data_IF_389362974091
#
_entry.id   IF_389362974091
#
_cell.length_a   1.000
_cell.length_b   1.000
_cell.length_c   1.000
_cell.angle_alpha   90.00
_cell.angle_beta   90.00
_cell.angle_gamma   90.00
#
_symmetry.space_group_name_H-M   'P 1'
#
loop_
_entity.id
_entity.type
_entity.pdbx_description
1 polymer ?
#
# COMPACT_ATOMS: atom_id res chain seq x y z
N UNK A 1 25.35 -2.46 -0.02
CA UNK A 1 24.32 -2.13 -0.88
C UNK A 1 23.03 -2.05 -0.97
N UNK A 2 21.84 -0.12 -0.60
CA UNK A 2 21.06 -0.62 -0.18
C UNK A 2 19.84 -1.31 -1.53
N UNK A 3 19.17 -2.25 -1.01
CA UNK A 3 17.91 -2.87 -1.70
C UNK A 3 16.97 -2.14 -2.43
N UNK A 4 17.00 -0.94 -2.70
CA UNK A 4 16.31 0.62 -2.84
C UNK A 4 15.81 -0.04 -4.32
N UNK A 5 17.21 -0.49 -5.04
CA UNK A 5 17.34 -0.08 -7.05
C UNK A 5 16.47 -1.28 -7.36
N UNK A 6 16.22 -2.79 -6.21
CA UNK A 6 15.62 -3.88 -7.13
C UNK A 6 14.72 -4.03 -7.32
N UNK A 7 13.90 -3.06 -6.99
CA UNK A 7 12.17 -2.86 -7.06
C UNK A 7 12.27 -2.07 -8.60
N UNK A 8 11.83 -2.38 -9.61
CA UNK A 8 11.31 -1.33 -10.83
C UNK A 8 10.06 0.34 -10.38
N UNK A 9 11.04 1.21 -10.28
CA UNK A 9 9.99 2.44 -9.63
C UNK A 9 10.01 2.86 -7.94
N UNK A 10 10.46 1.77 -7.59
CA UNK A 10 10.51 1.35 -6.15
C UNK A 10 10.44 3.59 -5.33
N UNK A 11 11.24 3.59 -5.90
CA UNK A 11 11.16 5.63 -5.20
C UNK A 11 10.02 6.00 -5.91
N UNK A 12 9.45 6.23 -7.30
CA UNK A 12 8.21 6.87 -7.49
C UNK A 12 7.20 6.08 -6.71
N UNK A 13 7.24 4.87 -6.37
CA UNK A 13 5.84 3.99 -5.60
C UNK A 13 6.11 5.06 -4.04
N UNK A 14 7.05 5.12 -3.53
CA UNK A 14 7.14 5.91 -1.95
C UNK A 14 6.84 7.02 -2.15
N UNK A 15 7.19 7.74 -3.36
CA UNK A 15 6.79 9.53 -3.53
C UNK A 15 5.40 9.26 -3.26
N UNK A 16 4.78 8.33 -4.40
CA UNK A 16 3.26 8.42 -4.32
C UNK A 16 1.98 8.11 -3.20
N UNK A 17 2.93 7.03 -2.72
CA UNK A 17 2.77 6.51 -0.99
C UNK A 17 2.47 7.61 -0.38
N UNK A 18 3.49 8.84 -0.23
CA UNK A 18 3.94 9.48 0.92
C UNK A 18 3.13 11.10 0.24
N UNK A 19 2.48 11.05 -0.64
CA UNK A 19 1.55 11.92 -1.66
C UNK A 19 0.35 12.01 -1.04
N UNK A 20 0.00 10.09 -0.77
CA UNK A 20 -1.58 9.27 -0.32
C UNK A 20 -1.43 10.00 1.42
N UNK A 21 -0.49 9.04 1.73
CA UNK A 21 -0.14 9.67 2.90
C UNK A 21 -0.53 11.03 3.73
N UNK A 22 0.01 11.65 3.05
CA UNK A 22 0.02 13.53 3.31
C UNK A 22 -1.03 13.86 3.17
N UNK A 23 -1.85 13.45 1.78
CA UNK A 23 -3.27 14.02 1.41
C UNK A 23 -4.26 13.18 3.02
N UNK A 24 -4.29 11.98 3.31
CA UNK A 24 -5.14 11.48 4.19
C UNK A 24 -4.71 12.48 5.48
N UNK A 25 -3.53 12.68 6.19
CA UNK A 25 -3.29 13.52 7.16
C UNK A 25 -3.25 14.47 7.21
N UNK A 26 -3.64 15.42 6.07
CA UNK A 26 -3.68 16.93 5.66
C UNK A 26 -5.55 16.89 6.08
N UNK A 27 -6.06 15.99 5.62
CA UNK A 27 -7.59 16.12 5.68
C UNK A 27 -7.88 15.45 7.27
N UNK A 28 -7.12 14.55 8.19
CA UNK A 28 -7.19 14.59 9.42
C UNK A 28 -7.39 15.86 9.84
N UNK A 29 -6.24 16.56 9.66
CA UNK A 29 -5.78 17.78 9.93
C UNK A 29 -7.06 18.59 9.60
N UNK A 30 -7.40 19.11 9.14
CA UNK A 30 -8.38 20.15 8.41
C UNK A 30 -9.51 19.73 8.88
N UNK A 31 -10.07 18.77 9.40
CA UNK A 31 -11.76 18.17 9.60
C UNK A 31 -11.18 17.99 10.94
N UNK A 32 -10.47 17.61 11.84
CA UNK A 32 -10.25 17.16 13.50
C UNK A 32 -9.00 18.12 14.17
N UNK A 33 -8.64 18.70 13.77
CA UNK A 33 -7.52 19.53 14.97
C UNK A 33 -8.30 20.48 15.15
N UNK A 34 -9.09 21.10 14.39
CA UNK A 34 -9.88 22.12 14.30
C UNK A 34 -11.04 22.08 15.46
N UNK A 35 -11.64 20.95 15.68
CA UNK A 35 -12.60 21.08 16.83
C UNK A 35 -11.94 20.18 17.97
N UNK A 36 -10.76 19.95 18.23
CA UNK A 36 -10.54 19.86 19.75
C UNK A 36 -11.03 18.58 20.16
N UNK A 37 -10.78 17.50 19.36
CA UNK A 37 -11.35 16.20 19.64
C UNK A 37 -9.96 14.84 20.83
N UNK A 38 -10.72 14.70 21.76
CA UNK A 38 -9.56 14.18 23.02
C UNK A 38 -8.91 13.19 22.20
N UNK A 39 -9.41 12.69 21.34
CA UNK A 39 -8.02 11.33 20.46
C UNK A 39 -7.74 12.11 19.60
N UNK A 40 -7.72 13.03 19.36
CA UNK A 40 -6.85 13.79 17.91
C UNK A 40 -5.05 13.10 18.18
N UNK A 41 -4.63 13.67 19.46
CA UNK A 41 -3.38 13.02 19.53
C UNK A 41 -3.14 11.19 19.21
N UNK A 42 -3.73 10.29 19.67
CA UNK A 42 -4.16 9.28 19.30
C UNK A 42 -3.92 9.05 17.88
N UNK A 43 -4.90 9.18 17.25
CA UNK A 43 -5.07 9.46 15.68
C UNK A 43 -3.79 9.41 15.07
N UNK A 44 -3.12 11.36 15.15
CA UNK A 44 -1.78 11.78 14.77
C UNK A 44 -0.42 11.05 14.70
N UNK A 45 -0.86 10.13 16.37
CA UNK A 45 0.47 9.16 16.50
C UNK A 45 0.09 8.06 15.47
N UNK A 46 -1.00 7.40 15.39
CA UNK A 46 -1.24 6.65 14.30
C UNK A 46 -0.78 6.74 12.97
N UNK A 47 -0.90 8.09 12.45
CA UNK A 47 -0.94 8.19 11.50
C UNK A 47 0.52 8.56 10.99
N UNK A 48 1.51 9.21 11.74
CA UNK A 48 2.99 9.25 11.79
C UNK A 48 3.50 7.82 11.93
N UNK A 49 2.90 6.75 12.88
CA UNK A 49 3.46 5.67 12.51
C UNK A 49 3.25 5.18 11.49
N UNK A 50 2.09 4.93 10.66
CA UNK A 50 1.93 4.68 9.45
C UNK A 50 2.98 5.20 8.51
N UNK A 51 3.00 6.86 8.43
CA UNK A 51 4.22 7.64 7.95
C UNK A 51 5.55 6.85 8.20
N UNK A 52 5.89 6.77 8.90
CA UNK A 52 7.20 5.97 9.40
C UNK A 52 7.41 4.71 9.28
N UNK A 53 6.65 3.89 9.04
CA UNK A 53 6.68 2.14 8.30
C UNK A 53 6.33 2.19 6.80
N UNK A 54 5.73 3.08 6.33
CA UNK A 54 5.73 3.22 5.07
C UNK A 54 7.58 3.42 4.43
N UNK A 55 8.18 4.81 5.22
CA UNK A 55 9.65 5.08 4.94
C UNK A 55 10.67 3.75 5.45
N UNK A 56 10.01 2.90 6.43
CA UNK A 56 10.87 1.91 7.19
C UNK A 56 11.17 0.58 6.11
N UNK A 57 9.96 0.53 5.44
CA UNK A 57 9.59 -0.71 4.31
C UNK A 57 10.41 -2.02 3.82
N UNK A 58 11.23 -0.58 3.38
CA UNK A 58 12.57 -1.49 3.02
C UNK A 58 13.81 -1.99 3.84
N UNK A 59 13.59 -1.25 4.96
CA UNK A 59 15.25 -1.55 5.87
C UNK A 59 14.15 -2.93 6.70
N UNK A 60 12.70 -3.28 6.62
CA UNK A 60 12.58 -4.42 8.07
C UNK A 60 11.85 -5.42 6.76
N UNK A 61 12.08 -5.29 5.25
CA UNK A 61 11.48 -6.10 4.72
C UNK A 61 12.64 -7.07 3.91
N UNK A 62 13.52 -6.57 4.22
CA UNK A 62 14.94 -7.27 3.68
C UNK A 62 15.19 -8.88 3.25
N UNK A 63 14.75 -9.28 4.10
CA UNK A 63 15.14 -11.25 3.64
C UNK A 63 14.09 -12.03 4.64
N UNK A 64 13.02 -11.93 4.97
CA UNK A 64 12.11 -12.94 5.41
C UNK A 64 11.01 -12.45 5.00
N UNK A 65 10.40 -14.08 4.66
CA UNK A 65 9.05 -13.81 4.09
C UNK A 65 8.27 -13.72 5.32
N UNK A 66 8.20 -14.64 6.68
CA UNK A 66 7.45 -13.91 7.86
C UNK A 66 8.00 -12.98 7.96
N UNK A 67 8.86 -11.35 8.38
CA UNK A 67 8.74 -10.18 8.35
C UNK A 67 8.11 -9.22 7.69
N UNK A 68 8.07 -9.86 6.38
CA UNK A 68 7.39 -9.26 5.42
C UNK A 68 5.68 -9.45 5.94
N UNK A 69 4.91 -10.24 5.90
CA UNK A 69 3.70 -11.12 6.37
C UNK A 69 3.44 -9.73 7.89
N UNK A 70 4.31 -10.28 8.46
CA UNK A 70 4.07 -9.31 9.99
C UNK A 70 3.95 -7.81 9.83
N UNK A 71 4.94 -7.17 9.17
CA UNK A 71 5.00 -5.89 8.82
C UNK A 71 3.65 -5.62 8.14
N UNK A 72 2.76 -6.40 6.77
CA UNK A 72 1.77 -5.81 6.26
C UNK A 72 0.66 -6.31 7.42
N UNK A 73 0.53 -7.42 8.10
CA UNK A 73 -0.78 -7.27 9.10
C UNK A 73 -0.64 -6.32 9.84
N UNK A 74 0.70 -5.88 10.84
CA UNK A 74 0.63 -4.87 11.69
C UNK A 74 0.10 -3.46 10.81
N UNK A 75 0.67 -3.12 9.98
CA UNK A 75 0.51 -1.74 9.21
C UNK A 75 -1.06 -1.82 8.54
N UNK A 76 -1.64 -2.90 8.51
CA UNK A 76 -3.23 -2.80 7.79
C UNK A 76 -3.95 -3.08 9.57
N UNK A 77 -3.54 -3.78 10.17
CA UNK A 77 -4.14 -3.55 11.78
C UNK A 77 -4.38 -2.13 12.57
N UNK A 78 -2.88 -1.29 12.28
CA UNK A 78 -3.19 0.01 12.44
C UNK A 78 -4.03 0.63 12.05
N UNK A 79 -4.15 0.62 10.57
CA UNK A 79 -4.80 1.73 9.66
C UNK A 79 -6.47 1.25 10.25
N UNK A 80 -6.68 -0.06 9.87
CA UNK A 80 -8.18 -0.44 10.35
C UNK A 80 -8.83 -0.22 11.77
N UNK A 81 -7.57 0.03 13.03
CA UNK A 81 -7.32 0.75 14.46
C UNK A 81 -8.11 1.96 14.00
N UNK A 82 -7.40 2.47 13.46
CA UNK A 82 -7.41 4.24 12.95
C UNK A 82 -8.51 4.32 12.50
N UNK A 83 -8.97 3.93 11.78
CA UNK A 83 -10.74 4.21 10.75
C UNK A 83 -11.50 3.65 11.87
N UNK A 84 -11.49 3.02 12.47
CA UNK A 84 -12.65 2.98 13.94
C UNK A 84 -12.74 3.88 14.45
N UNK A 85 -11.75 4.85 15.21
CA UNK A 85 -11.52 5.47 16.24
C UNK A 85 -12.99 6.85 16.18
N UNK A 86 -12.99 6.89 14.86
CA UNK A 86 -13.64 8.14 14.68
C UNK A 86 -15.23 7.63 13.78
N UNK A 87 -16.38 7.96 13.67
CA UNK A 87 -17.62 7.89 13.17
C UNK A 87 -17.30 8.30 11.60
N UNK A 88 -17.79 7.66 10.31
CA UNK A 88 -17.99 8.23 8.94
C UNK A 88 -16.94 8.72 8.81
N UNK A 89 -15.36 7.76 8.88
CA UNK A 89 -14.07 8.69 8.62
C UNK A 89 -13.96 8.25 6.95
N UNK A 90 -14.15 8.41 6.07
CA UNK A 90 -14.19 7.64 4.37
C UNK A 90 -13.02 7.58 4.00
N UNK A 91 -11.54 8.47 4.04
CA UNK A 91 -10.23 8.96 3.92
C UNK A 91 -9.55 8.23 4.21
N UNK A 92 -9.78 7.41 5.36
CA UNK A 92 -8.43 6.14 5.77
C UNK A 92 -8.50 5.26 4.99
N UNK A 93 -9.54 4.48 3.95
CA UNK A 93 -9.73 3.56 3.31
C UNK A 93 -8.29 3.67 1.96
N UNK A 94 -7.77 5.13 1.68
CA UNK A 94 -6.66 5.99 1.32
C UNK A 94 -5.44 4.30 1.31
N UNK A 95 -5.18 4.65 2.83
CA UNK A 95 -3.97 4.15 2.99
C UNK A 95 -3.88 2.86 2.85
N UNK A 96 -5.26 1.59 2.02
CA UNK A 96 -5.12 0.52 2.04
C UNK A 96 -4.81 0.45 0.53
N UNK A 97 -4.70 1.61 -0.36
CA UNK A 97 -3.83 1.62 -1.81
C UNK A 97 -2.36 1.47 -1.83
N UNK A 98 -2.12 2.16 -0.78
CA UNK A 98 -0.31 1.98 -0.65
C UNK A 98 -0.22 0.66 0.15
N UNK A 99 -1.03 0.19 0.92
CA UNK A 99 -0.62 -1.18 1.23
C UNK A 99 -1.06 -1.89 0.82
N UNK A 100 -1.90 -2.03 -0.33
CA UNK A 100 -1.94 -3.00 -1.24
C UNK A 100 -0.91 -3.09 -2.46
N UNK A 101 -0.51 -1.96 -2.98
CA UNK A 101 0.91 -1.51 -3.58
C UNK A 101 2.20 -2.28 -3.03
N UNK A 102 2.65 -2.46 -1.71
CA UNK A 102 3.78 -2.81 -0.71
C UNK A 102 3.96 -4.76 -0.86
N UNK A 103 1.80 -5.11 -0.99
CA UNK A 103 1.54 -6.64 -1.20
C UNK A 103 1.95 -6.62 -2.34
N UNK A 104 1.77 -6.41 -3.29
CA UNK A 104 2.12 -6.54 -4.81
C UNK A 104 3.40 -6.52 -5.00
N UNK A 105 4.42 -5.54 -4.56
CA UNK A 105 5.75 -6.15 -4.69
C UNK A 105 6.30 -6.78 -3.87
N UNK A 106 6.33 -6.99 -2.31
CA UNK A 106 6.71 -7.72 -1.39
C UNK A 106 6.25 -9.34 -2.22
N UNK A 107 5.37 -9.67 -2.55
CA UNK A 107 5.11 -10.85 -2.77
C UNK A 107 4.02 -11.14 -4.32
N UNK A 108 5.14 -10.98 -5.14
CA UNK A 108 4.80 -11.04 -6.58
C UNK A 108 3.66 -12.07 -7.28
N UNK A 109 3.88 -13.33 -6.35
CA UNK A 109 3.03 -14.47 -6.90
C UNK A 109 1.82 -14.94 -5.89
N UNK A 110 2.29 -14.23 -4.65
CA UNK A 110 1.02 -14.37 -3.30
C UNK A 110 0.15 -13.03 -3.08
N UNK A 111 0.49 -12.11 -3.89
CA UNK A 111 -0.44 -10.63 -3.33
C UNK A 111 -1.27 -10.43 -3.72
N UNK A 112 -2.07 -11.43 -4.63
CA UNK A 112 -3.66 -11.52 -5.04
C UNK A 112 -3.99 -12.26 -3.71
N UNK A 113 -3.52 -13.09 -3.01
CA UNK A 113 -4.36 -13.28 -1.16
C UNK A 113 -4.60 -11.92 -0.35
N UNK A 114 -3.07 -10.64 -0.88
CA UNK A 114 -3.70 -9.44 0.52
C UNK A 114 -4.59 -8.62 -0.57
N UNK A 115 -4.65 -8.85 -1.93
CA UNK A 115 -5.70 -7.65 -2.25
C UNK A 115 -7.13 -8.01 -1.86
N UNK A 116 -7.50 -9.67 -1.87
CA UNK A 116 -8.53 -10.08 -1.27
C UNK A 116 -8.88 -9.43 -0.14
N UNK A 117 -7.95 -9.98 0.88
CA UNK A 117 -7.75 -9.67 2.17
C UNK A 117 -8.22 -8.41 2.62
N UNK A 118 -7.41 -7.48 1.60
CA UNK A 118 -7.65 -5.56 2.08
C UNK A 118 -9.02 -5.13 1.51
N UNK A 119 -9.76 -6.01 0.37
CA UNK A 119 -10.93 -5.89 -0.27
C UNK A 119 -11.74 -6.46 1.08
N UNK A 120 -11.73 -7.59 1.34
CA UNK A 120 -12.67 -7.64 2.84
C UNK A 120 -12.56 -6.93 3.70
N UNK A 121 -11.30 -6.28 4.32
CA UNK A 121 -10.90 -5.11 5.47
C UNK A 121 -11.80 -4.04 5.12
N UNK A 122 -11.71 -3.88 3.62
CA UNK A 122 -12.14 -2.25 3.71
C UNK A 122 -13.74 -2.77 3.72
N UNK A 123 -14.39 -3.89 3.14
CA UNK A 123 -16.00 -3.78 3.18
C UNK A 123 -16.59 -3.77 4.36
N UNK A 124 -15.29 -4.58 5.52
CA UNK A 124 -15.85 -4.53 7.03
C UNK A 124 -16.20 -3.30 7.22
N UNK A 125 -14.53 -2.42 7.43
CA UNK A 125 -14.65 -1.34 7.80
C UNK A 125 -15.83 -0.13 7.44
N UNK A 126 -15.82 0.16 6.16
CA UNK A 126 -16.66 1.06 5.84
C UNK A 126 -18.24 0.42 5.98
N UNK A 127 -18.77 -0.95 6.21
CA UNK A 127 -19.92 -0.97 6.78
C UNK A 127 -20.82 -0.55 8.23
N UNK A 128 -19.34 -0.94 8.89
CA UNK A 128 -19.17 -0.86 10.54
C UNK A 128 -19.62 0.89 10.74
N UNK A 129 -18.56 1.93 9.81
CA UNK A 129 -18.28 3.22 9.52
C UNK A 129 -19.64 3.82 9.17
N UNK A 130 -20.21 3.52 7.88
CA UNK A 130 -21.34 4.11 7.25
C UNK A 130 -22.37 3.41 6.90
N UNK A 131 -22.81 2.00 7.92
CA UNK A 131 -24.14 1.18 7.69
C UNK A 131 -24.22 0.68 6.33
N UNK A 132 -24.62 -0.70 5.91
CA UNK A 132 -24.33 -1.09 4.48
C UNK A 132 -24.98 -0.23 3.10
N UNK A 133 -26.35 0.25 3.42
CA UNK A 133 -26.42 1.11 2.37
C UNK A 133 -25.56 1.82 1.38
N UNK A 134 -24.74 3.08 2.69
CA UNK A 134 -24.35 3.40 2.02
C UNK A 134 -22.68 3.20 1.85
N UNK A 135 -22.07 2.24 2.38
CA UNK A 135 -21.50 1.79 2.46
C UNK A 135 -20.47 1.02 1.05
N UNK A 136 -21.95 0.83 0.41
CA UNK A 136 -21.86 -0.19 -0.89
C UNK A 136 -21.19 0.61 -1.83
N UNK A 137 -21.44 1.91 -2.09
CA UNK A 137 -20.97 2.81 -2.97
C UNK A 137 -19.05 3.03 -2.41
N UNK A 138 -18.52 3.28 -1.29
CA UNK A 138 -17.53 3.22 -0.78
C UNK A 138 -16.24 2.16 -1.67
N UNK A 139 -17.27 0.70 -0.74
CA UNK A 139 -16.95 -0.58 -0.60
C UNK A 139 -16.29 -0.44 -2.63
N UNK A 140 -17.38 -0.70 -3.41
CA UNK A 140 -17.00 -0.96 -4.85
C UNK A 140 -15.86 0.06 -5.55
N UNK A 141 -15.75 1.79 -4.65
CA UNK A 141 -15.18 2.50 -5.26
C UNK A 141 -13.62 2.08 -4.63
N UNK A 142 -13.35 2.04 -3.51
CA UNK A 142 -12.14 1.31 -2.88
C UNK A 142 -11.67 0.22 -3.42
N UNK A 143 -12.72 -1.07 -3.79
CA UNK A 143 -12.25 -2.60 -4.10
C UNK A 143 -11.93 -1.91 -5.44
N UNK A 144 -12.21 -1.03 -6.62
CA UNK A 144 -11.59 -0.88 -7.70
C UNK A 144 -10.48 -0.02 -7.48
N UNK A 145 -10.17 1.17 -7.00
CA UNK A 145 -8.76 1.07 -6.73
C UNK A 145 -7.92 0.21 -6.38
N UNK A 146 -8.08 -0.29 -5.24
CA UNK A 146 -7.28 -1.53 -5.07
C UNK A 146 -6.72 -2.50 -5.85
N UNK A 147 -8.08 -2.55 -6.57
CA UNK A 147 -7.47 -3.79 -8.10
C UNK A 147 -7.20 -2.75 -9.43
N UNK A 148 -7.13 -1.84 -9.34
CA UNK A 148 -6.33 -0.96 -10.09
C UNK A 148 -4.73 -1.08 -9.85
N UNK A 149 -4.92 -0.28 -8.63
CA UNK A 149 -3.23 -0.74 -8.39
C UNK A 149 -2.34 -2.39 -8.08
N UNK A 150 -3.19 -3.72 -7.95
CA UNK A 150 -2.85 -4.08 -8.36
C UNK A 150 -2.84 -4.57 -9.67
N UNK A 151 -3.20 -4.83 -10.50
CA UNK A 151 -2.87 -5.04 -11.91
C UNK A 151 -1.97 -4.04 -12.46
N UNK A 152 -2.26 -2.84 -12.08
CA UNK A 152 -0.90 -1.53 -12.67
C UNK A 152 0.22 -2.50 -12.42
N UNK A 153 0.37 -3.28 -10.72
CA UNK A 153 1.76 -3.20 -10.25
C UNK A 153 2.60 -4.33 -11.24
N UNK A 154 1.18 -5.80 -11.23
CA UNK A 154 1.09 -6.65 -12.18
C UNK A 154 2.15 -6.67 -13.46
N UNK A 155 1.59 -5.34 -13.93
CA UNK A 155 1.91 -4.54 -15.46
C UNK A 155 3.41 -4.75 -15.14
N UNK A 156 3.61 -3.67 -14.17
CA UNK A 156 4.86 -2.85 -13.97
C UNK A 156 5.65 -4.38 -14.08
N UNK A 157 5.73 -5.21 -12.59
CA UNK A 157 6.58 -6.22 -12.91
C UNK A 157 6.78 -7.37 -13.87
N UNK A 158 5.68 -7.07 -14.89
CA UNK A 158 5.81 -7.90 -15.92
C UNK A 158 6.73 -7.46 -16.96
N UNK A 159 6.43 -5.41 -17.07
CA UNK A 159 7.29 -5.01 -17.94
C UNK A 159 8.56 -5.19 -17.66
N UNK A 160 9.34 -5.26 -16.43
CA UNK A 160 10.12 -5.66 -16.43
C UNK A 160 11.02 -6.76 -16.28
N UNK A 161 10.48 -8.26 -15.88
CA UNK A 161 10.81 -9.53 -16.63
C UNK A 161 11.16 -9.46 -17.88
N UNK A 162 10.38 -8.98 -18.30
CA UNK A 162 10.56 -9.06 -20.23
C UNK A 162 11.40 -8.18 -20.49
N UNK A 163 11.68 -6.65 -19.83
CA UNK A 163 12.95 -6.05 -20.31
C UNK A 163 13.99 -6.97 -19.94
N UNK A 164 14.22 -7.39 -18.55
CA UNK A 164 15.63 -8.21 -18.14
C UNK A 164 15.68 -8.96 -19.37
N UNK A 165 14.89 -9.99 -19.73
CA UNK A 165 14.88 -10.63 -20.50
C UNK A 165 15.46 -10.60 -21.83
N UNK A 166 14.81 -9.56 -22.42
CA UNK A 166 15.45 -8.66 -23.87
C UNK A 166 17.31 -8.56 -23.40
N UNK A 167 17.07 -7.76 -22.19
CA UNK A 167 18.72 -7.40 -22.23
C UNK A 167 19.86 -8.28 -22.15
N UNK A 168 19.15 -9.52 -21.24
CA UNK A 168 20.01 -11.11 -21.05
C UNK A 168 20.47 -11.73 -22.93
N UNK A 169 19.16 -11.87 -23.68
CA UNK A 169 19.09 -12.51 -24.86
C UNK A 169 20.56 -11.62 -25.62
N UNK A 170 20.29 -10.17 -25.59
CA UNK A 170 21.01 -9.08 -26.18
C UNK A 170 22.73 -9.65 -25.81
N UNK A 171 22.63 -9.68 -24.58
CA UNK A 171 23.95 -10.24 -24.03
C UNK A 171 24.71 -11.29 -24.88
N UNK A 172 24.01 -12.36 -24.58
CA UNK A 172 24.07 -13.36 -25.24
C UNK A 172 24.72 -13.68 -26.46
N UNK A 173 23.89 -12.70 -27.81
CA UNK A 173 24.22 -12.61 -28.84
C UNK A 173 25.30 -11.86 -29.05
N UNK A 174 25.58 -10.78 -28.33
CA UNK A 174 27.02 -9.88 -28.78
C UNK A 174 28.13 -10.78 -28.43
N UNK A 175 27.90 -11.17 -27.10
CA UNK A 175 29.24 -12.56 -26.77
C UNK A 175 29.54 -13.48 -27.81
N UNK A 176 28.08 -14.20 -28.04
CA UNK A 176 28.28 -15.32 -29.51
C UNK A 176 29.32 -14.86 -30.84
N UNK A 177 28.78 -13.48 -30.99
CA UNK A 177 29.78 -13.10 -32.24
C UNK A 177 30.72 -12.15 -32.00
N UNK A 178 31.17 -12.30 -31.31
CA UNK A 178 32.67 -11.69 -30.44
C UNK A 178 33.47 -12.77 -30.44
N UNK A 179 32.98 -14.06 -30.30
CA UNK A 179 34.15 -15.64 -30.71
C UNK A 179 34.34 -15.63 -32.19
#
# INVERSE_FOLDING_TARGET
KKKWVERPGGILFLIISYCIWGAVSLRWITEFMEEQHPLTWAISAILFLVGLLIGIEPLLTADSPLFKNGYLIFQTGIIFLASLFYFELDFFALLYIVVCGQAMFLFPKRGQVWLVILIIITAVGQTIQFGLPIAISFILLYSAALVFVAVFVRMVLRADDARQQSEQLLAELQEAHSQ
#
